data_IF_159579734348
#
_entry.id   IF_159579734348
#
_cell.length_a   1.000
_cell.length_b   1.000
_cell.length_c   1.000
_cell.angle_alpha   90.00
_cell.angle_beta   90.00
_cell.angle_gamma   90.00
#
_symmetry.space_group_name_H-M   'P 1'
#
loop_
_entity.id
_entity.type
_entity.pdbx_description
1 polymer ?
#
# COMPACT_ATOMS: atom_id res chain seq x y z
N UNK A 1 4.75 -30.84 -42.73
CA UNK A 1 3.37 -29.80 -41.76
C UNK A 1 2.88 -29.97 -40.43
N UNK A 2 3.29 -29.14 -39.27
CA UNK A 2 3.25 -30.25 -37.91
C UNK A 2 1.31 -29.95 -37.71
N UNK A 3 1.46 -31.09 -37.18
CA UNK A 3 -0.20 -31.57 -37.10
C UNK A 3 -0.96 -30.54 -36.58
N UNK A 4 -2.30 -30.04 -37.15
CA UNK A 4 -2.83 -28.60 -36.23
C UNK A 4 -2.96 -28.73 -34.75
N UNK A 5 -2.85 -29.93 -33.73
CA UNK A 5 -3.07 -30.86 -32.52
C UNK A 5 -1.87 -30.01 -31.86
N UNK A 6 -0.65 -29.99 -32.79
CA UNK A 6 0.94 -29.59 -32.25
C UNK A 6 0.86 -28.18 -32.21
N UNK A 7 0.07 -28.02 -32.99
CA UNK A 7 0.35 -25.80 -33.05
C UNK A 7 -0.57 -25.49 -32.25
N UNK A 8 -1.69 -25.92 -31.41
CA UNK A 8 -2.48 -25.76 -30.34
C UNK A 8 -1.82 -25.91 -29.04
N UNK A 9 -0.95 -26.93 -29.08
CA UNK A 9 0.03 -27.66 -27.72
C UNK A 9 0.92 -26.24 -27.68
N UNK A 10 1.46 -26.27 -28.72
CA UNK A 10 2.65 -25.38 -28.58
C UNK A 10 2.41 -23.90 -28.03
N UNK A 11 1.22 -23.47 -28.57
CA UNK A 11 0.32 -22.57 -28.27
C UNK A 11 -0.13 -22.19 -27.01
N UNK A 12 -0.64 -22.85 -26.34
CA UNK A 12 -0.67 -22.90 -25.02
C UNK A 12 0.32 -23.33 -23.65
N UNK A 13 1.23 -23.89 -24.63
CA UNK A 13 3.05 -23.84 -23.50
C UNK A 13 3.43 -22.56 -23.71
N UNK A 14 3.53 -22.03 -24.82
CA UNK A 14 3.75 -20.61 -24.45
C UNK A 14 2.98 -18.81 -24.18
N UNK A 15 1.87 -19.76 -23.55
CA UNK A 15 1.02 -18.70 -22.76
C UNK A 15 1.50 -19.39 -21.27
N UNK A 16 1.58 -20.06 -20.83
CA UNK A 16 2.14 -20.86 -19.58
C UNK A 16 2.86 -19.28 -18.77
N UNK A 17 4.15 -19.03 -18.89
CA UNK A 17 5.19 -18.27 -18.19
C UNK A 17 4.26 -16.69 -18.65
N UNK A 18 3.01 -16.93 -19.19
CA UNK A 18 2.26 -15.09 -19.19
C UNK A 18 1.11 -15.00 -18.50
N UNK A 19 0.76 -16.39 -17.52
CA UNK A 19 -0.32 -16.30 -16.36
C UNK A 19 -0.24 -15.66 -15.75
N UNK A 20 0.99 -15.22 -14.94
CA UNK A 20 1.06 -14.25 -14.23
C UNK A 20 1.01 -13.05 -14.65
N UNK A 21 0.98 -12.59 -15.72
CA UNK A 21 0.46 -11.26 -16.58
C UNK A 21 -0.68 -10.94 -16.66
N UNK A 22 -1.88 -12.52 -16.86
CA UNK A 22 -3.06 -11.99 -17.29
C UNK A 22 -3.91 -12.85 -15.97
N UNK A 23 -3.54 -12.92 -15.12
CA UNK A 23 -4.33 -12.79 -14.19
C UNK A 23 -4.30 -11.62 -13.25
N UNK A 24 -5.77 -11.27 -13.68
CA UNK A 24 -6.39 -9.96 -12.80
C UNK A 24 -6.53 -9.93 -11.33
N UNK A 25 -5.12 -9.86 -10.53
CA UNK A 25 -4.59 -9.91 -9.34
C UNK A 25 -4.56 -8.41 -8.84
N UNK A 26 -5.43 -7.50 -8.33
CA UNK A 26 -4.92 -6.32 -8.43
C UNK A 26 -3.50 -5.88 -7.51
N UNK A 27 -2.47 -6.80 -7.45
CA UNK A 27 -1.41 -6.22 -6.65
C UNK A 27 0.01 -7.05 -6.90
N UNK A 28 -0.20 -8.01 -8.07
CA UNK A 28 1.34 -8.65 -9.00
C UNK A 28 2.09 -9.33 -7.61
N UNK A 29 1.31 -9.94 -6.17
CA UNK A 29 2.07 -9.96 -5.13
C UNK A 29 2.40 -11.45 -5.50
N UNK A 30 4.05 -11.32 -5.27
CA UNK A 30 5.10 -12.64 -5.11
C UNK A 30 5.58 -12.44 -4.10
N UNK A 31 5.43 -13.67 -3.11
CA UNK A 31 6.19 -13.60 -1.85
C UNK A 31 7.72 -14.29 -1.81
N UNK A 32 8.12 -14.42 -3.16
CA UNK A 32 9.54 -14.12 -3.28
C UNK A 32 9.85 -13.31 -3.86
N UNK A 33 9.37 -11.80 -4.93
CA UNK A 33 9.78 -11.08 -4.67
C UNK A 33 10.36 -9.65 -4.02
N UNK A 34 11.01 -9.66 -3.04
CA UNK A 34 11.33 -8.36 -1.72
C UNK A 34 11.11 -7.17 -2.51
N UNK A 35 10.11 -5.63 -2.80
CA UNK A 35 10.74 -4.60 -3.50
C UNK A 35 11.73 -4.37 -2.99
N UNK A 36 12.81 -4.03 -4.18
CA UNK A 36 14.39 -3.60 -3.84
C UNK A 36 13.87 -1.98 -3.56
N UNK A 37 13.95 -1.38 -2.43
CA UNK A 37 13.72 0.30 -2.43
C UNK A 37 15.29 0.37 -2.50
N UNK A 38 15.45 1.53 -3.60
CA UNK A 38 16.40 2.13 -4.24
C UNK A 38 16.81 3.15 -3.03
N UNK A 39 16.79 3.62 -1.72
CA UNK A 39 16.75 4.40 -1.03
C UNK A 39 18.02 4.92 -0.64
N UNK A 40 18.15 6.18 -0.62
CA UNK A 40 19.65 7.09 -0.28
C UNK A 40 19.92 5.83 1.17
N UNK A 41 21.48 5.40 1.26
CA UNK A 41 21.87 5.07 2.70
C UNK A 41 21.50 6.49 3.44
N UNK A 42 20.54 6.00 4.25
CA UNK A 42 19.96 7.41 5.85
C UNK A 42 21.58 7.14 6.64
N UNK A 43 21.60 8.43 7.22
CA UNK A 43 22.87 8.04 8.47
C UNK A 43 22.21 7.99 9.69
N UNK A 44 22.70 7.07 10.25
CA UNK A 44 21.76 6.85 11.81
C UNK A 44 21.53 8.53 12.67
N UNK A 45 21.84 9.44 12.63
CA UNK A 45 21.82 10.56 12.63
C UNK A 45 20.11 10.83 11.98
N UNK A 46 20.34 11.02 10.81
CA UNK A 46 19.06 11.38 10.22
C UNK A 46 17.83 10.59 10.01
N UNK A 47 18.06 9.60 10.32
CA UNK A 47 17.23 8.49 10.71
C UNK A 47 16.26 8.68 12.29
N UNK A 48 17.18 9.25 13.46
CA UNK A 48 16.91 9.69 14.74
C UNK A 48 16.20 11.04 14.49
N UNK A 49 16.41 12.15 13.29
CA UNK A 49 16.21 13.39 13.33
C UNK A 49 14.08 13.13 12.83
N UNK A 50 14.12 12.40 11.82
CA UNK A 50 12.88 12.20 10.87
C UNK A 50 12.05 11.38 11.97
N UNK A 51 12.52 10.28 12.84
CA UNK A 51 11.46 9.64 13.96
C UNK A 51 11.14 11.03 14.83
N UNK A 52 11.71 11.90 15.02
CA UNK A 52 11.65 13.14 15.79
C UNK A 52 10.67 13.91 15.60
N UNK A 53 11.15 14.12 14.17
CA UNK A 53 9.97 15.04 13.43
C UNK A 53 8.70 14.81 13.00
N UNK A 54 8.75 13.29 13.05
CA UNK A 54 7.73 12.46 12.67
C UNK A 54 6.52 12.35 14.30
N UNK A 55 7.27 12.51 15.08
CA UNK A 55 6.22 12.56 16.72
C UNK A 55 6.09 13.27 17.00
N UNK A 56 6.71 14.59 16.58
CA UNK A 56 6.15 16.00 17.11
C UNK A 56 4.69 16.33 15.79
N UNK A 57 5.23 15.97 14.78
CA UNK A 57 3.75 16.27 13.77
C UNK A 57 2.96 15.57 14.35
N UNK A 58 2.87 14.20 14.83
CA UNK A 58 1.59 12.77 15.04
C UNK A 58 0.85 13.88 16.36
N UNK A 59 1.97 14.29 16.98
CA UNK A 59 1.34 15.29 18.43
C UNK A 59 0.39 16.64 18.16
N UNK A 60 1.07 17.29 17.13
CA UNK A 60 0.29 18.12 16.34
C UNK A 60 -1.24 18.03 15.43
N UNK A 61 -1.29 16.82 15.28
CA UNK A 61 -2.08 15.96 14.49
C UNK A 61 -3.18 15.71 15.51
N UNK A 62 -2.83 14.80 16.67
CA UNK A 62 -3.87 14.24 17.44
C UNK A 62 -4.46 15.09 18.10
N UNK A 63 -3.62 16.41 18.71
CA UNK A 63 -4.31 17.78 19.02
C UNK A 63 -5.34 18.35 18.18
N UNK A 64 -5.03 18.28 17.16
CA UNK A 64 -6.41 18.73 16.04
C UNK A 64 -7.45 17.78 15.75
N UNK A 65 -7.39 16.21 15.93
CA UNK A 65 -8.13 15.36 15.63
C UNK A 65 -8.94 15.66 17.04
N UNK A 66 -8.49 15.78 18.25
CA UNK A 66 -9.10 15.79 19.41
C UNK A 66 -10.18 16.94 19.83
N UNK A 67 -9.60 18.34 19.52
CA UNK A 67 -10.22 19.44 19.31
C UNK A 67 -11.47 18.97 18.23
N UNK A 68 -11.43 18.25 16.61
CA UNK A 68 -12.58 18.54 16.07
C UNK A 68 -13.86 17.59 17.00
N UNK A 69 -13.33 16.59 17.67
CA UNK A 69 -13.82 15.13 18.04
C UNK A 69 -14.81 16.25 19.37
N UNK A 70 -14.04 16.76 20.06
CA UNK A 70 -14.85 17.35 21.08
C UNK A 70 -15.95 18.29 20.88
N UNK A 71 -15.53 19.28 20.02
CA UNK A 71 -16.67 20.25 18.67
C UNK A 71 -17.42 19.29 18.22
N UNK A 72 -17.53 18.30 17.79
CA UNK A 72 -18.51 17.22 17.26
C UNK A 72 -19.60 16.59 18.37
N UNK A 73 -18.94 16.20 19.10
CA UNK A 73 -19.55 15.54 20.69
C UNK A 73 -20.75 16.91 20.84
N UNK A 74 -20.11 18.21 21.43
CA UNK A 74 -20.74 18.76 21.99
C UNK A 74 -21.95 19.45 21.33
N UNK A 75 -21.92 19.37 20.19
CA UNK A 75 -22.90 19.33 18.49
C UNK A 75 -23.91 18.42 18.98
N UNK A 76 -23.53 17.47 18.74
CA UNK A 76 -24.74 16.47 18.77
C UNK A 76 -25.08 16.48 20.16
N UNK A 77 -24.51 16.19 21.88
CA UNK A 77 -25.30 16.34 22.66
C UNK A 77 -26.13 17.73 22.55
N UNK A 78 -25.97 18.92 22.35
CA UNK A 78 -27.20 20.08 22.27
C UNK A 78 -28.06 19.59 21.33
N UNK A 79 -28.15 18.92 19.71
CA UNK A 79 -28.76 18.71 19.21
C UNK A 79 -29.52 17.41 19.62
N UNK A 80 -29.20 16.75 21.11
CA UNK A 80 -29.94 15.46 21.25
C UNK A 80 -31.03 15.97 22.61
N UNK A 81 -30.05 17.40 23.09
CA UNK A 81 -30.89 17.81 24.43
C UNK A 81 -31.92 18.85 23.93
N UNK A 82 -31.78 19.60 22.87
CA UNK A 82 -33.04 20.38 22.21
C UNK A 82 -33.31 20.28 20.89
#
# INVERSE_FOLDING_TARGET
>A
MPSDSMNVINFNRNQLPQRDKFANRLGGYNSSKKTEYNLPKATTKQLKEIARRLKEEQKIRMIKVVALTVILFLGLVYAILY
#
